data_IF_688232922273
#
_entry.id   IF_688232922273
#
_cell.length_a   1.000
_cell.length_b   1.000
_cell.length_c   1.000
_cell.angle_alpha   90.00
_cell.angle_beta   90.00
_cell.angle_gamma   90.00
#
_symmetry.space_group_name_H-M   'P 1'
#
loop_
_entity.id
_entity.type
_entity.pdbx_description
1 polymer ?
#
# COMPACT_ATOMS: atom_id res chain seq x y z
N UNK A 1 2.40 19.51 8.30
CA UNK A 1 3.03 18.66 7.68
C UNK A 1 1.97 18.08 7.11
N UNK A 2 2.11 17.66 6.19
CA UNK A 2 1.34 16.37 5.28
C UNK A 2 2.15 15.08 4.52
N UNK A 3 2.39 14.16 4.86
CA UNK A 3 2.66 12.96 4.62
C UNK A 3 2.19 12.42 2.84
N UNK A 4 3.01 12.47 1.79
CA UNK A 4 2.68 12.09 0.98
C UNK A 4 3.70 11.69 -0.24
N UNK A 5 3.20 10.57 -0.94
CA UNK A 5 4.00 9.65 -2.04
C UNK A 5 2.83 8.55 -2.30
N UNK A 6 3.49 8.02 -3.95
CA UNK A 6 2.61 7.42 -4.97
C UNK A 6 3.59 6.15 -4.81
N UNK A 7 2.73 5.13 -4.86
CA UNK A 7 3.57 3.57 -5.18
C UNK A 7 3.73 3.12 -3.94
N UNK A 8 5.61 2.84 -3.95
CA UNK A 8 6.36 2.93 -3.01
C UNK A 8 6.33 3.80 -1.95
N UNK A 9 6.59 5.00 -2.72
CA UNK A 9 6.14 6.05 -2.11
C UNK A 9 5.47 6.41 -0.50
N UNK A 10 4.19 5.69 -1.36
CA UNK A 10 3.26 5.48 -0.34
C UNK A 10 3.38 4.45 0.86
N UNK A 11 4.04 3.35 0.43
CA UNK A 11 4.10 1.74 1.55
C UNK A 11 5.20 2.98 2.64
N UNK A 12 5.93 3.60 2.22
CA UNK A 12 6.81 4.35 2.65
C UNK A 12 6.78 5.36 3.93
N UNK A 13 5.64 6.23 3.40
CA UNK A 13 5.20 7.28 3.95
C UNK A 13 3.94 6.18 5.17
N UNK A 14 3.27 5.66 5.00
CA UNK A 14 2.52 4.71 5.68
C UNK A 14 3.00 4.04 7.03
N UNK A 15 4.19 3.35 6.31
CA UNK A 15 5.41 3.02 7.64
C UNK A 15 6.24 4.01 8.32
N UNK A 16 6.71 4.38 7.97
CA UNK A 16 7.54 6.13 8.59
C UNK A 16 6.22 6.27 9.71
N UNK A 17 5.22 6.40 9.15
CA UNK A 17 4.16 7.40 10.34
C UNK A 17 3.49 5.95 11.43
N UNK A 18 3.37 5.27 11.34
CA UNK A 18 3.10 4.52 12.07
C UNK A 18 4.25 3.58 13.12
N UNK A 19 4.98 3.70 12.51
CA UNK A 19 6.55 3.91 13.17
C UNK A 19 7.05 5.44 13.95
N UNK A 20 5.79 6.22 13.61
CA UNK A 20 6.10 7.80 14.55
C UNK A 20 5.02 7.27 15.49
N UNK A 21 3.82 6.74 15.21
CA UNK A 21 2.78 5.85 16.29
C UNK A 21 3.38 5.29 17.21
N UNK A 22 4.15 4.67 17.05
CA UNK A 22 4.80 3.62 17.55
C UNK A 22 5.65 3.77 18.86
N UNK A 23 6.52 4.91 18.49
CA UNK A 23 7.39 6.01 18.93
C UNK A 23 7.17 6.93 19.84
N UNK A 24 5.69 7.33 20.22
CA UNK A 24 4.87 8.35 20.35
C UNK A 24 5.03 9.87 20.09
N UNK A 25 5.69 9.29 18.56
CA UNK A 25 6.53 11.19 17.92
C UNK A 25 4.71 11.61 17.49
N UNK A 26 5.40 12.99 17.31
CA UNK A 26 4.62 14.20 16.50
C UNK A 26 4.28 13.34 15.22
N UNK A 27 2.84 12.76 14.53
CA UNK A 27 2.78 12.76 13.41
C UNK A 27 2.69 13.79 12.38
N UNK A 28 2.29 13.77 11.25
CA UNK A 28 1.65 14.37 10.24
C UNK A 28 0.54 14.72 10.60
N UNK A 29 -0.11 15.94 10.19
CA UNK A 29 -1.48 16.30 9.92
C UNK A 29 -2.69 15.33 8.83
N UNK A 30 -2.09 14.62 8.22
CA UNK A 30 -2.97 14.15 7.19
C UNK A 30 -1.71 13.30 6.17
N UNK A 31 -2.29 12.33 5.78
CA UNK A 31 -1.36 11.31 4.82
C UNK A 31 -2.07 10.94 3.37
N UNK A 32 -1.30 11.48 2.03
CA UNK A 32 -2.14 11.49 0.72
C UNK A 32 -1.14 10.46 -0.15
N UNK A 33 -1.69 9.78 -0.32
CA UNK A 33 -1.65 7.90 -1.15
C UNK A 33 -2.08 8.03 -2.32
N UNK A 34 -1.20 8.06 -3.73
CA UNK A 34 -1.50 7.97 -4.81
C UNK A 34 -0.96 6.50 -5.08
N UNK A 35 -2.19 5.50 -5.56
CA UNK A 35 -1.89 4.09 -5.60
C UNK A 35 -0.75 3.35 -5.23
N UNK A 36 -1.02 3.18 -3.48
CA UNK A 36 0.02 3.03 -2.96
C UNK A 36 0.08 1.40 -2.83
N UNK A 37 1.08 0.99 -2.66
CA UNK A 37 1.92 -0.97 -2.88
C UNK A 37 1.50 -0.73 -1.09
N UNK A 38 0.57 -1.46 -0.75
CA UNK A 38 0.64 -1.46 1.02
C UNK A 38 1.02 -2.96 1.39
N UNK A 39 0.67 -4.05 0.43
CA UNK A 39 1.30 -5.38 1.03
C UNK A 39 2.11 -5.68 0.21
N UNK A 40 3.57 -5.86 0.71
CA UNK A 40 4.87 -6.81 -0.01
C UNK A 40 4.33 -8.17 0.29
N UNK A 41 3.70 -8.70 1.35
CA UNK A 41 3.41 -9.98 1.05
C UNK A 41 2.26 -10.18 0.02
N UNK A 42 2.53 -10.74 -1.48
CA UNK A 42 1.91 -10.97 -2.46
C UNK A 42 1.00 -12.17 -2.43
N UNK A 43 0.05 -12.39 -1.11
CA UNK A 43 -0.10 -13.60 -0.73
C UNK A 43 -1.21 -12.98 -0.11
N UNK A 44 -2.47 -12.46 -0.10
CA UNK A 44 -3.66 -12.10 -0.14
C UNK A 44 -4.18 -12.51 -1.49
N UNK A 45 -4.46 -13.63 -1.92
CA UNK A 45 -4.86 -13.99 -3.48
C UNK A 45 -6.19 -14.29 -3.10
N UNK A 46 -7.47 -13.70 -2.25
CA UNK A 46 -8.77 -14.05 -2.13
C UNK A 46 -9.52 -12.81 -2.54
N UNK A 47 -8.92 -11.59 -3.13
CA UNK A 47 -9.75 -10.56 -3.86
C UNK A 47 -8.90 -10.85 -5.31
N UNK A 48 -10.77 -11.34 -5.78
CA UNK A 48 -11.46 -11.37 -6.91
C UNK A 48 -10.67 -12.38 -8.22
N UNK A 49 -11.01 -12.90 -8.74
CA UNK A 49 -10.48 -13.94 -10.32
C UNK A 49 -10.08 -12.63 -11.26
N UNK A 50 -10.53 -11.44 -11.33
CA UNK A 50 -10.09 -10.74 -12.47
C UNK A 50 -9.14 -9.80 -11.82
N UNK A 51 -8.36 -9.74 -10.94
CA UNK A 51 -7.68 -9.01 -10.27
C UNK A 51 -6.77 -9.92 -10.92
N UNK A 52 -6.56 -11.09 -10.50
CA UNK A 52 -5.56 -12.22 -10.62
C UNK A 52 -4.92 -12.39 -11.84
N UNK A 53 -5.80 -11.96 -12.99
CA UNK A 53 -4.98 -11.69 -14.82
C UNK A 53 -3.75 -10.88 -14.67
N UNK A 54 -4.22 -9.80 -14.15
CA UNK A 54 -2.75 -8.76 -14.11
C UNK A 54 -2.15 -8.58 -13.17
N UNK A 55 -2.25 -9.09 -12.17
CA UNK A 55 -1.22 -9.44 -10.80
C UNK A 55 -0.31 -10.21 -10.93
N UNK A 56 -0.77 -11.64 -11.92
CA UNK A 56 0.32 -12.48 -11.62
C UNK A 56 1.50 -12.99 -12.36
N UNK A 57 1.59 -12.00 -13.44
CA UNK A 57 2.75 -12.36 -14.04
C UNK A 57 4.49 -11.80 -14.12
N UNK A 58 4.57 -11.03 -13.02
CA UNK A 58 6.09 -9.86 -13.16
C UNK A 58 6.07 -10.98 -11.71
N UNK A 59 5.36 -10.51 -10.65
CA UNK A 59 5.69 -10.12 -8.93
C UNK A 59 5.77 -11.78 -8.60
N UNK A 60 4.42 -12.62 -9.03
CA UNK A 60 4.47 -13.39 -8.80
C UNK A 60 5.37 -14.47 -8.90
N UNK A 61 6.03 -14.93 -10.32
CA UNK A 61 7.21 -14.96 -11.02
C UNK A 61 8.50 -15.14 -9.91
N UNK A 62 8.52 -13.82 -9.44
CA UNK A 62 9.66 -13.37 -8.83
C UNK A 62 9.85 -14.09 -7.55
N UNK A 63 8.39 -13.56 -6.72
CA UNK A 63 8.20 -14.57 -5.25
C UNK A 63 7.89 -15.76 -5.23
N UNK A 64 7.71 -16.20 -6.23
CA UNK A 64 7.82 -18.02 -6.33
C UNK A 64 9.30 -18.37 -6.54
N UNK A 65 9.69 -17.77 -7.49
CA UNK A 65 11.02 -18.03 -7.75
C UNK A 65 12.06 -17.56 -6.57
N UNK A 66 11.65 -16.78 -5.58
CA UNK A 66 12.68 -16.05 -4.46
C UNK A 66 12.71 -17.65 -3.68
N UNK A 67 10.89 -18.19 -2.91
CA UNK A 67 10.80 -18.79 -3.11
C UNK A 67 11.05 -20.23 -2.71
N UNK A 68 11.22 -20.44 -4.10
CA UNK A 68 11.77 -21.70 -4.54
C UNK A 68 13.23 -22.07 -4.38
N UNK A 69 14.21 -21.06 -4.55
CA UNK A 69 15.49 -20.66 -4.42
C UNK A 69 15.84 -21.08 -3.11
N UNK A 70 14.74 -20.27 -2.15
CA UNK A 70 14.81 -20.34 -0.80
C UNK A 70 14.95 -21.88 -0.22
N UNK A 71 13.53 -22.60 -0.34
CA UNK A 71 12.96 -23.47 0.26
C UNK A 71 13.88 -24.66 -0.51
N UNK A 72 14.82 -24.41 -1.87
CA UNK A 72 16.09 -25.50 -1.72
C UNK A 72 17.33 -25.26 -0.63
N UNK A 73 17.40 -24.24 -0.31
CA UNK A 73 18.60 -24.05 0.52
C UNK A 73 18.03 -24.15 1.89
N UNK A 74 16.80 -24.45 2.65
CA UNK A 74 16.23 -25.01 3.47
C UNK A 74 16.47 -26.10 4.11
N UNK A 75 16.81 -27.39 3.19
CA UNK A 75 16.13 -28.44 2.95
C UNK A 75 17.11 -29.37 4.34
N UNK A 76 18.20 -28.71 4.97
CA UNK A 76 18.96 -29.14 5.76
C UNK A 76 19.67 -28.40 7.36
N UNK A 77 18.66 -27.25 7.39
CA UNK A 77 18.42 -26.77 8.64
C UNK A 77 17.70 -27.06 9.57
N UNK A 78 18.42 -26.72 10.96
CA UNK A 78 17.71 -26.91 12.16
C UNK A 78 17.26 -25.69 13.14
N UNK A 79 16.97 -24.76 12.45
CA UNK A 79 17.21 -23.03 13.23
C UNK A 79 16.03 -22.64 12.48
N UNK A 80 15.46 -21.48 12.80
CA UNK A 80 14.55 -20.68 11.96
C UNK A 80 14.75 -20.79 10.47
N UNK A 81 14.14 -21.31 9.36
CA UNK A 81 14.31 -21.28 8.49
C UNK A 81 15.07 -19.58 7.43
N UNK A 82 15.85 -20.07 6.26
CA UNK A 82 16.20 -18.75 6.16
C UNK A 82 14.54 -17.68 5.37
N UNK A 83 13.64 -18.49 4.89
CA UNK A 83 12.57 -18.13 4.84
C UNK A 83 11.83 -17.47 5.88
N UNK A 84 11.96 -18.13 7.04
CA UNK A 84 11.18 -17.52 8.14
C UNK A 84 11.62 -16.27 8.42
N UNK A 85 13.23 -16.31 8.43
CA UNK A 85 13.79 -14.74 9.14
C UNK A 85 14.10 -14.01 7.60
N UNK A 86 13.77 -14.38 6.33
CA UNK A 86 12.88 -13.24 5.30
C UNK A 86 11.68 -13.05 5.95
N UNK A 87 10.69 -13.43 6.05
CA UNK A 87 9.45 -13.46 6.36
C UNK A 87 9.34 -12.04 7.37
N UNK A 88 10.02 -12.45 8.60
CA UNK A 88 10.11 -12.11 9.75
C UNK A 88 10.18 -10.49 9.57
N UNK A 89 11.90 -10.16 8.25
CA UNK A 89 12.11 -8.88 7.94
C UNK A 89 11.08 -8.35 7.14
N UNK A 90 10.45 -8.81 5.91
CA UNK A 90 9.63 -8.48 5.45
C UNK A 90 8.28 -7.95 5.72
N UNK A 91 8.20 -8.30 7.22
CA UNK A 91 7.31 -8.22 7.65
C UNK A 91 7.21 -6.42 8.62
N UNK A 92 8.76 -6.76 9.10
CA UNK A 92 8.97 -4.88 9.75
C UNK A 92 8.59 -3.86 9.31
N UNK A 93 9.09 -4.10 7.70
CA UNK A 93 8.85 -3.08 6.17
C UNK A 93 7.17 -3.27 5.85
N UNK A 94 6.68 -3.93 6.37
CA UNK A 94 5.09 -4.02 5.58
C UNK A 94 3.78 -3.78 6.08
N UNK A 95 3.53 -2.42 5.77
CA UNK A 95 2.51 -1.84 6.48
C UNK A 95 1.37 -2.38 7.27
N UNK A 96 1.19 -3.39 6.20
CA UNK A 96 -0.16 -3.69 6.43
C UNK A 96 -0.23 -5.22 7.71
N UNK A 97 1.57 -5.61 8.36
CA UNK A 97 1.29 -6.03 9.44
C UNK A 97 1.38 -5.11 10.63
N UNK A 98 1.45 -3.98 10.44
CA UNK A 98 1.22 -3.01 11.98
C UNK A 98 -0.20 -2.43 12.04
N UNK A 99 -0.08 -2.22 13.01
CA UNK A 99 -1.37 -1.13 13.40
C UNK A 99 -1.94 0.42 12.50
N UNK A 100 -2.93 -0.09 12.79
CA UNK A 100 -3.61 1.31 12.08
C UNK A 100 -4.14 2.42 13.09
N UNK A 101 -3.60 2.25 14.14
CA UNK A 101 -4.65 3.22 14.77
C UNK A 101 -3.29 4.71 15.11
N UNK A 102 -3.83 5.66 16.17
CA UNK A 102 -3.38 7.00 15.61
C UNK A 102 -2.54 7.42 14.24
N UNK A 103 -3.05 6.66 12.65
CA UNK A 103 -3.04 7.36 12.06
C UNK A 103 -3.44 8.82 11.98
N UNK A 104 -3.41 9.39 10.86
CA UNK A 104 -3.80 10.80 10.91
C UNK A 104 -4.36 10.76 9.60
N UNK A 105 -5.87 11.50 9.61
CA UNK A 105 -6.71 11.54 8.14
C UNK A 105 -5.76 10.98 7.02
N UNK A 106 -6.53 10.12 6.67
CA UNK A 106 -6.18 9.33 5.17
C UNK A 106 -6.75 9.88 3.92
N UNK A 107 -5.75 10.42 2.99
CA UNK A 107 -6.51 10.33 1.63
C UNK A 107 -5.70 9.75 0.60
N UNK A 108 -6.35 8.50 -0.54
CA UNK A 108 -6.25 7.47 -0.73
C UNK A 108 -6.37 7.89 -2.45
N UNK A 109 -5.50 8.11 -3.56
CA UNK A 109 -6.40 7.81 -4.61
C UNK A 109 -5.97 6.20 -5.73
N UNK A 110 -6.60 5.87 -6.76
CA UNK A 110 -6.09 4.60 -7.00
C UNK A 110 -6.90 4.45 -8.59
N UNK A 111 -6.25 4.34 -9.41
CA UNK A 111 -6.92 4.19 -10.35
C UNK A 111 -7.15 2.16 -10.55
N UNK A 112 -8.60 2.24 -11.10
CA UNK A 112 -9.31 0.61 -10.98
C UNK A 112 -8.55 -0.09 -12.30
N UNK A 113 -7.64 0.17 -13.30
CA UNK A 113 -6.38 -0.13 -14.20
C UNK A 113 -5.64 -0.63 -13.76
N UNK A 114 -4.98 -0.83 -12.47
CA UNK A 114 -4.28 -0.74 -12.10
C UNK A 114 -3.73 -2.45 -10.88
N UNK A 115 -2.57 -2.36 -10.83
CA UNK A 115 -1.93 -3.34 -10.03
C UNK A 115 -2.25 -3.30 -8.43
N UNK A 116 -2.24 -2.03 -7.59
CA UNK A 116 -2.73 -1.76 -6.98
C UNK A 116 -3.98 -1.43 -6.16
N UNK A 117 -4.75 -1.90 -7.17
CA UNK A 117 -6.27 -1.27 -6.77
C UNK A 117 -6.94 -2.16 -5.95
N UNK A 118 -6.56 -3.49 -5.53
CA UNK A 118 -6.74 -4.23 -4.27
C UNK A 118 -5.96 -4.22 -3.05
N UNK A 119 -5.03 -3.25 -3.25
CA UNK A 119 -4.18 -2.68 -2.21
C UNK A 119 -4.92 -1.85 -1.60
N UNK A 120 -5.27 -0.75 -2.51
CA UNK A 120 -5.73 0.56 -1.80
C UNK A 120 -7.23 -0.33 -1.06
N UNK A 121 -7.95 -1.26 -1.57
CA UNK A 121 -9.17 -1.33 -1.08
C UNK A 121 -8.61 -2.59 0.48
N UNK A 122 -8.17 -3.26 0.32
CA UNK A 122 -7.01 -3.70 1.76
C UNK A 122 -6.72 -2.54 2.84
N UNK A 123 -6.22 -1.87 2.29
CA UNK A 123 -6.04 -0.06 3.46
C UNK A 123 -7.57 -0.10 3.96
N UNK A 124 -8.44 0.12 2.80
CA UNK A 124 -9.76 1.38 3.09
C UNK A 124 -10.43 0.46 4.48
N UNK A 125 -10.45 -1.15 4.13
CA UNK A 125 -10.86 -1.92 4.84
C UNK A 125 -10.26 -1.98 6.32
N UNK A 126 -8.73 -1.70 6.32
CA UNK A 126 -7.85 -1.86 7.70
C UNK A 126 -8.33 -0.87 8.35
N UNK A 127 -7.73 0.49 8.08
CA UNK A 127 -7.73 1.87 8.41
C UNK A 127 -9.38 2.17 8.59
N UNK A 128 -10.53 1.84 8.22
CA UNK A 128 -11.72 1.67 8.62
C UNK A 128 -12.28 1.11 9.95
N UNK A 129 -11.74 -0.28 10.28
CA UNK A 129 -11.45 -1.05 11.24
C UNK A 129 -10.77 -0.52 11.89
N UNK A 130 -9.74 -0.31 12.07
CA UNK A 130 -9.06 0.92 13.41
C UNK A 130 -9.61 2.19 13.96
N UNK A 131 -11.38 2.40 13.47
CA UNK A 131 -11.84 3.31 13.82
C UNK A 131 -10.85 4.76 13.25
N UNK A 132 -10.52 4.80 12.24
CA UNK A 132 -9.59 5.99 11.53
C UNK A 132 -10.61 6.52 10.23
N UNK A 133 -9.71 7.84 10.04
CA UNK A 133 -10.63 8.38 9.08
C UNK A 133 -9.82 7.91 7.51
N UNK A 134 -10.45 7.70 6.34
CA UNK A 134 -10.04 7.11 5.30
C UNK A 134 -10.79 7.77 3.93
N UNK A 135 -10.70 8.62 3.10
CA UNK A 135 -11.06 8.48 1.73
C UNK A 135 -10.24 8.18 0.66
N UNK A 136 -11.11 6.90 -0.03
CA UNK A 136 -11.07 6.16 -1.27
C UNK A 136 -11.15 6.24 -2.89
N UNK A 137 -10.74 7.67 -3.01
CA UNK A 137 -11.06 8.32 -3.97
C UNK A 137 -10.52 7.00 -5.71
N UNK A 138 -11.46 6.30 -6.11
CA UNK A 138 -11.06 5.55 -7.17
C UNK A 138 -11.60 6.25 -8.67
N UNK A 139 -10.28 6.40 -9.33
CA UNK A 139 -10.09 6.54 -11.04
C UNK A 139 -10.72 5.03 -11.68
N UNK A 140 -12.01 5.24 -11.85
CA UNK A 140 -12.69 4.09 -12.71
C UNK A 140 -12.14 4.45 -14.45
N UNK A 141 -11.20 3.05 -14.59
CA UNK A 141 -10.90 3.07 -16.12
C UNK A 141 -9.35 4.03 -15.91
N UNK A 142 -8.56 4.22 -15.10
CA UNK A 142 -7.57 5.14 -14.62
C UNK A 142 -6.63 4.01 -14.72
N UNK A 143 -5.25 4.60 -14.80
CA UNK A 143 -4.05 4.05 -14.71
C UNK A 143 -3.43 3.87 -13.40
N UNK A 144 -2.17 3.23 -12.91
CA UNK A 144 -1.57 3.55 -12.23
C UNK A 144 -1.05 5.81 -11.99
N UNK A 145 -1.02 5.79 -10.69
CA UNK A 145 -0.85 7.01 -9.90
C UNK A 145 -1.05 8.25 -10.85
N UNK A 146 -2.67 7.82 -11.60
CA UNK A 146 -2.96 8.64 -12.23
C UNK A 146 -3.24 10.22 -12.05
N UNK A 147 -3.58 10.77 -10.88
CA UNK A 147 -3.03 11.87 -10.24
C UNK A 147 -2.06 12.94 -10.89
N UNK A 148 -1.31 12.30 -10.95
CA UNK A 148 0.46 12.67 -12.09
C UNK A 148 0.00 13.83 -13.20
N UNK A 149 -0.86 12.85 -14.05
CA UNK A 149 -1.06 13.23 -15.20
C UNK A 149 -1.70 14.75 -15.72
N UNK A 150 -2.30 15.15 -14.82
CA UNK A 150 -3.06 16.56 -14.79
C UNK A 150 -3.14 17.44 -16.27
N UNK A 151 -2.16 17.32 -16.67
CA UNK A 151 -1.47 18.20 -18.00
C UNK A 151 -2.52 17.46 -18.92
N UNK A 152 -2.58 16.25 -19.01
CA UNK A 152 -3.30 15.18 -19.85
C UNK A 152 -4.49 14.48 -19.82
N UNK A 153 -5.14 14.46 -18.87
CA UNK A 153 -5.96 13.94 -18.27
C UNK A 153 -6.70 14.90 -17.00
N UNK A 154 -8.28 15.14 -17.28
CA UNK A 154 -9.29 16.18 -16.56
C UNK A 154 -9.62 15.55 -15.21
N UNK A 155 -9.20 14.03 -15.36
CA UNK A 155 -9.88 12.77 -14.10
C UNK A 155 -8.77 13.42 -13.63
N UNK A 156 -7.50 13.07 -13.72
CA UNK A 156 -6.36 13.66 -13.05
C UNK A 156 -6.33 15.17 -12.72
N UNK A 157 -6.49 16.24 -13.56
CA UNK A 157 -6.87 17.27 -12.82
C UNK A 157 -7.75 17.63 -11.39
N UNK A 158 -8.97 16.50 -11.92
CA UNK A 158 -10.20 16.49 -10.79
C UNK A 158 -9.72 16.50 -9.58
N UNK A 159 -8.92 14.53 -9.79
CA UNK A 159 -8.33 14.69 -8.63
C UNK A 159 -6.97 14.97 -7.38
N UNK A 160 -6.66 16.15 -8.47
CA UNK A 160 -5.46 17.24 -7.92
C UNK A 160 -6.53 18.08 -6.99
N UNK A 161 -7.87 18.80 -7.47
CA UNK A 161 -8.29 19.56 -6.91
C UNK A 161 -9.26 18.74 -5.32
N UNK A 162 -9.70 17.28 -5.73
CA UNK A 162 -10.01 16.91 -4.37
C UNK A 162 -8.82 16.89 -3.39
N UNK A 163 -7.67 16.10 -3.98
CA UNK A 163 -6.57 16.05 -3.02
C UNK A 163 -6.12 17.71 -2.07
N UNK A 164 -6.20 18.44 -2.80
CA UNK A 164 -6.44 20.25 -2.60
C UNK A 164 -6.92 20.44 -1.26
N UNK A 165 -8.46 19.90 -2.07
CA UNK A 165 -9.53 20.19 -0.74
C UNK A 165 -9.11 19.32 0.79
N UNK A 166 -9.21 17.87 0.29
CA UNK A 166 -8.67 17.30 2.04
C UNK A 166 -7.77 18.07 2.49
N UNK A 167 -6.51 19.10 2.07
CA UNK A 167 -5.50 19.39 2.92
C UNK A 167 -5.71 20.40 3.58
N UNK A 168 -6.78 21.12 2.77
CA UNK A 168 -7.42 22.51 3.29
C UNK A 168 -8.31 22.50 4.03
N UNK A 169 -8.71 21.15 4.26
CA UNK A 169 -9.80 20.80 5.86
C UNK A 169 -9.30 20.02 6.48
N UNK A 170 -8.02 20.06 7.07
CA UNK A 170 -7.30 19.07 8.03
C UNK A 170 -6.59 20.45 8.74
#
# INVERSE_FOLDING_TARGET
>A
MIGMGDSSGGLMWLRLIQMMVEEQQPVPLGLVLLSPWVDLRFMDIELDSDARENRVLLSLQLALNLREQILDIDKNFKGPTYFEEFIKQLNEVNPIAHSFEGLPPVYVTVGTEELFYCDALMLEQKILASNREIILDKGYGLMHAYPMYHRWSPEAACAQNKIRTFIEEL
#
